data_IF_897725903889
#
_entry.id   IF_897725903889
#
_cell.length_a   1.000
_cell.length_b   1.000
_cell.length_c   1.000
_cell.angle_alpha   90.00
_cell.angle_beta   90.00
_cell.angle_gamma   90.00
#
_symmetry.space_group_name_H-M   'P 1'
#
loop_
_entity.id
_entity.type
_entity.pdbx_description
1 polymer ?
#
# COMPACT_ATOMS: atom_id res chain seq x y z
N UNK A 1 37.49 41.11 7.25
CA UNK A 1 36.67 40.02 6.02
C UNK A 1 36.05 41.11 4.98
N UNK A 2 36.11 40.91 3.75
CA UNK A 2 35.53 42.11 2.61
C UNK A 2 34.44 42.02 2.75
N UNK A 3 33.22 42.44 2.09
CA UNK A 3 31.89 42.21 2.16
C UNK A 3 31.68 40.86 1.73
N UNK A 4 32.33 40.76 0.28
CA UNK A 4 31.99 39.65 -0.26
C UNK A 4 32.17 37.96 0.78
N UNK A 5 33.34 38.06 1.30
CA UNK A 5 33.62 37.43 2.33
C UNK A 5 32.60 36.75 3.24
N UNK A 6 31.58 37.82 4.03
CA UNK A 6 30.83 38.16 4.95
C UNK A 6 29.49 37.49 4.45
N UNK A 7 28.86 37.77 2.97
CA UNK A 7 27.90 37.52 2.04
C UNK A 7 28.03 35.51 1.97
N UNK A 8 29.58 35.21 1.58
CA UNK A 8 29.72 33.65 1.27
C UNK A 8 29.77 33.18 2.56
N UNK A 9 30.29 33.52 4.14
CA UNK A 9 30.44 32.84 4.95
C UNK A 9 28.35 32.51 5.09
N UNK A 10 27.67 33.44 5.18
CA UNK A 10 26.10 33.16 5.46
C UNK A 10 25.40 32.44 4.14
N UNK A 11 25.93 32.25 3.28
CA UNK A 11 25.39 31.37 2.11
C UNK A 11 25.86 29.95 2.45
N UNK A 12 26.99 29.75 2.49
CA UNK A 12 27.32 28.36 3.47
C UNK A 12 27.05 28.20 4.66
N UNK A 13 26.87 29.11 5.33
CA UNK A 13 26.06 28.14 6.69
C UNK A 13 24.62 27.76 6.71
N UNK A 14 23.71 28.94 5.60
CA UNK A 14 22.50 28.11 5.02
C UNK A 14 22.43 27.39 4.12
N UNK A 15 23.22 26.71 3.59
CA UNK A 15 23.46 25.70 3.10
C UNK A 15 23.58 24.69 3.83
N UNK A 16 24.35 24.62 4.84
CA UNK A 16 24.56 23.59 5.81
C UNK A 16 23.31 23.35 6.87
N UNK A 17 22.18 24.34 7.20
CA UNK A 17 21.24 24.42 7.89
C UNK A 17 20.11 23.51 6.50
N UNK A 18 19.79 23.72 5.39
CA UNK A 18 19.02 23.51 4.81
C UNK A 18 19.31 22.22 4.83
N UNK A 19 20.06 21.84 4.51
CA UNK A 19 21.40 20.30 3.51
C UNK A 19 20.60 19.71 5.12
N UNK A 20 20.64 19.92 6.17
CA UNK A 20 20.64 19.22 7.75
C UNK A 20 18.93 18.82 7.75
N UNK A 21 18.16 19.97 7.75
CA UNK A 21 16.29 20.01 7.76
C UNK A 21 16.32 19.12 6.39
N UNK A 22 17.00 19.00 5.57
CA UNK A 22 16.73 18.19 4.06
C UNK A 22 17.22 16.81 4.67
N UNK A 23 18.08 16.14 5.36
CA UNK A 23 17.93 15.37 5.64
C UNK A 23 17.35 14.48 6.62
N UNK A 24 16.98 15.08 7.49
CA UNK A 24 16.77 14.74 8.72
C UNK A 24 14.86 14.71 8.70
N UNK A 25 14.61 15.42 7.54
CA UNK A 25 13.08 15.28 6.44
C UNK A 25 13.17 13.85 5.95
N UNK A 26 14.28 13.68 5.54
CA UNK A 26 13.71 12.48 4.08
C UNK A 26 13.99 10.78 5.48
N UNK A 27 15.02 11.32 6.48
CA UNK A 27 14.62 10.19 7.27
C UNK A 27 13.62 10.10 8.23
N UNK A 28 12.81 10.74 8.40
CA UNK A 28 11.14 10.76 8.85
C UNK A 28 10.38 10.14 7.59
N UNK A 29 10.49 11.01 6.53
CA UNK A 29 9.72 10.34 5.63
C UNK A 29 10.11 9.00 5.32
N UNK A 30 10.99 8.57 5.02
CA UNK A 30 11.48 7.02 5.18
C UNK A 30 11.03 6.22 5.87
N UNK A 31 11.14 6.71 7.59
CA UNK A 31 10.63 5.68 8.32
C UNK A 31 8.88 6.05 8.14
N UNK A 32 8.43 6.24 8.09
CA UNK A 32 7.17 6.30 7.64
C UNK A 32 6.39 5.38 6.21
N UNK A 33 7.75 5.91 5.47
CA UNK A 33 6.94 4.71 4.31
C UNK A 33 7.47 2.98 4.68
N UNK A 34 8.90 2.80 5.40
CA UNK A 34 8.65 1.59 5.83
C UNK A 34 7.95 1.09 6.45
N UNK A 35 7.28 1.99 7.67
CA UNK A 35 6.29 1.07 8.94
C UNK A 35 4.71 1.38 8.04
N UNK A 36 4.80 1.74 7.13
CA UNK A 36 3.16 1.70 6.36
C UNK A 36 3.71 0.53 5.46
N UNK A 37 4.80 0.03 4.39
CA UNK A 37 5.30 -0.98 4.22
C UNK A 37 4.84 -2.30 4.61
N UNK A 38 5.63 -2.07 6.17
CA UNK A 38 4.77 -3.48 6.79
C UNK A 38 3.99 -3.35 7.47
N UNK A 39 2.64 -2.63 7.28
CA UNK A 39 1.44 -2.97 7.84
C UNK A 39 0.68 -3.79 6.44
N UNK A 40 0.95 -2.74 5.36
CA UNK A 40 0.51 -3.53 4.02
C UNK A 40 0.87 -4.57 3.80
N UNK A 41 2.26 -4.98 4.06
CA UNK A 41 2.85 -6.27 4.27
C UNK A 41 1.99 -7.32 4.84
N UNK A 42 1.87 -6.77 5.82
CA UNK A 42 1.22 -7.83 7.12
C UNK A 42 -0.22 -7.95 6.97
N UNK A 43 -1.16 -7.42 6.23
CA UNK A 43 -2.33 -7.20 5.80
C UNK A 43 -3.06 -8.70 4.30
N UNK A 44 -1.69 -8.12 3.38
CA UNK A 44 -1.57 -8.99 2.15
C UNK A 44 -1.47 -10.12 2.58
N UNK A 45 -0.45 -10.57 3.28
CA UNK A 45 0.03 -11.82 4.03
C UNK A 45 -1.14 -12.75 4.83
N UNK A 46 -1.80 -11.78 5.59
CA UNK A 46 -3.01 -12.21 5.92
C UNK A 46 -3.80 -12.43 5.44
N UNK A 47 -4.40 -11.61 4.14
CA UNK A 47 -5.75 -11.85 2.97
C UNK A 47 -5.20 -13.16 2.50
N UNK A 48 -3.88 -13.22 2.10
CA UNK A 48 -3.69 -14.79 1.21
C UNK A 48 -3.85 -15.91 2.18
N UNK A 49 -3.85 -15.96 3.41
CA UNK A 49 -3.43 -16.99 4.44
C UNK A 49 -5.32 -17.30 4.47
N UNK A 50 -6.45 -16.42 4.62
CA UNK A 50 -7.50 -16.28 4.54
C UNK A 50 -8.37 -16.94 3.13
N UNK A 51 -7.67 -16.56 2.01
CA UNK A 51 -8.11 -17.05 0.69
C UNK A 51 -7.50 -18.81 0.39
N UNK A 52 -6.51 -18.84 0.98
CA UNK A 52 -5.69 -20.31 0.96
C UNK A 52 -6.51 -20.66 2.20
N UNK A 53 -7.12 -20.71 2.84
CA UNK A 53 -8.17 -21.44 3.73
C UNK A 53 -9.17 -21.54 3.23
N UNK A 54 -10.00 -20.90 2.36
CA UNK A 54 -10.91 -21.09 1.55
C UNK A 54 -10.78 -22.10 0.75
N UNK A 55 -10.05 -22.00 -0.35
CA UNK A 55 -9.52 -22.50 -1.88
C UNK A 55 -9.53 -23.96 -1.08
N UNK A 56 -8.47 -24.72 -0.40
CA UNK A 56 -8.63 -25.79 0.42
C UNK A 56 -9.78 -25.94 0.79
N UNK A 57 -10.51 -25.53 2.05
CA UNK A 57 -11.73 -26.56 2.33
C UNK A 57 -12.59 -26.53 1.44
N UNK A 58 -12.79 -25.46 -0.08
CA UNK A 58 -13.60 -26.25 -0.85
C UNK A 58 -13.17 -27.00 -1.64
N UNK A 59 -11.51 -27.31 -2.12
CA UNK A 59 -10.99 -28.42 -2.75
C UNK A 59 -11.68 -29.34 -2.31
N UNK A 60 -11.63 -29.66 -0.57
CA UNK A 60 -12.15 -30.87 -0.09
C UNK A 60 -13.95 -30.99 -0.31
N UNK A 61 -14.45 -29.87 -0.18
CA UNK A 61 -15.86 -30.39 -0.22
C UNK A 61 -16.11 -31.04 -1.51
N UNK A 62 -15.30 -30.15 -2.65
CA UNK A 62 -15.95 -30.50 -3.98
C UNK A 62 -14.91 -32.77 -4.16
N UNK A 63 -14.06 -32.29 -3.20
CA UNK A 63 -13.59 -33.85 -3.41
C UNK A 63 -14.80 -35.07 -2.53
N UNK A 64 -15.30 -34.60 -2.22
CA UNK A 64 -16.21 -35.30 -0.37
C UNK A 64 -17.03 -35.62 -1.62
N UNK A 65 -17.71 -34.61 -2.55
CA UNK A 65 -18.67 -35.23 -3.27
C UNK A 65 -18.60 -35.78 -4.26
N UNK A 66 -17.25 -35.56 -5.10
CA UNK A 66 -16.76 -36.53 -6.53
C UNK A 66 -16.51 -38.00 -5.89
N UNK A 67 -16.14 -38.22 -4.52
CA UNK A 67 -16.22 -39.73 -4.04
C UNK A 67 -17.58 -40.40 -3.75
N UNK A 68 -18.20 -39.37 -3.05
CA UNK A 68 -19.52 -40.15 -2.83
C UNK A 68 -20.48 -40.12 -3.66
N UNK A 69 -20.32 -39.26 -5.09
CA UNK A 69 -20.95 -40.08 -6.31
C UNK A 69 -20.60 -40.85 -7.29
N UNK A 70 -19.10 -41.17 -7.69
CA UNK A 70 -18.53 -42.26 -7.86
C UNK A 70 -18.83 -43.19 -7.12
N UNK A 71 -19.21 -43.73 -5.98
CA UNK A 71 -19.67 -44.79 -5.11
C UNK A 71 -21.07 -45.25 -5.84
N UNK A 72 -21.89 -43.75 -5.88
CA UNK A 72 -23.32 -43.99 -6.56
C UNK A 72 -23.67 -44.55 -7.79
N UNK A 73 -22.57 -43.59 -8.61
CA UNK A 73 -22.11 -44.07 -10.12
C UNK A 73 -22.06 -45.73 -10.25
N UNK A 74 -20.93 -45.90 -9.36
CA UNK A 74 -20.47 -47.64 -9.22
C UNK A 74 -21.75 -48.38 -8.89
N UNK A 75 -22.72 -48.21 -8.20
CA UNK A 75 -23.80 -48.83 -7.63
C UNK A 75 -24.85 -49.13 -8.95
N UNK A 76 -25.06 -47.90 -9.74
CA UNK A 76 -26.10 -48.26 -10.66
C UNK A 76 -25.28 -48.31 -11.94
N UNK A 77 -24.34 -48.27 -12.50
CA UNK A 77 -23.87 -49.31 -13.12
C UNK A 77 -23.88 -50.81 -13.61
N UNK A 78 -23.79 -51.55 -12.41
CA UNK A 78 -24.31 -53.11 -12.26
C UNK A 78 -25.43 -53.37 -12.56
N UNK A 79 -26.62 -52.02 -12.56
CA UNK A 79 -28.05 -52.46 -12.64
C UNK A 79 -28.58 -51.43 -14.14
N UNK A 80 -28.34 -50.67 -14.36
CA UNK A 80 -29.20 -49.91 -15.36
C UNK A 80 -28.52 -48.87 -16.21
N UNK A 81 -28.92 -48.47 -17.59
CA UNK A 81 -28.10 -47.98 -18.32
C UNK A 81 -28.78 -46.21 -18.30
N UNK A 82 -29.53 -45.89 -18.54
CA UNK A 82 -30.55 -44.76 -18.60
C UNK A 82 -30.57 -44.16 -16.82
N UNK A 83 -31.08 -44.97 -16.06
CA UNK A 83 -30.51 -44.34 -14.34
C UNK A 83 -29.22 -43.55 -14.60
N UNK A 84 -28.09 -44.49 -15.39
CA UNK A 84 -26.59 -43.71 -14.77
C UNK A 84 -26.78 -42.21 -15.45
N UNK A 85 -27.62 -42.01 -16.68
CA UNK A 85 -27.18 -40.51 -17.16
C UNK A 85 -28.05 -39.80 -16.79
N UNK A 86 -29.17 -39.82 -15.89
CA UNK A 86 -29.45 -39.48 -14.97
C UNK A 86 -29.06 -38.64 -13.97
N UNK A 87 -28.68 -39.88 -13.12
CA UNK A 87 -27.26 -39.11 -12.11
C UNK A 87 -26.35 -38.33 -12.53
N UNK A 88 -25.61 -38.96 -13.33
CA UNK A 88 -24.62 -38.10 -13.65
C UNK A 88 -25.20 -36.52 -14.30
N UNK A 89 -25.95 -36.23 -15.23
CA UNK A 89 -26.35 -35.02 -15.45
C UNK A 89 -26.79 -34.35 -13.93
N UNK A 90 -27.48 -34.78 -12.95
CA UNK A 90 -27.75 -33.68 -11.87
C UNK A 90 -26.75 -34.04 -10.54
N UNK A 91 -25.53 -34.81 -11.11
CA UNK A 91 -24.45 -34.35 -10.20
C UNK A 91 -23.80 -33.35 -10.84
N UNK A 92 -23.53 -33.31 -12.27
CA UNK A 92 -23.03 -32.27 -12.89
C UNK A 92 -23.32 -30.73 -12.11
N UNK A 93 -25.04 -30.88 -12.04
CA UNK A 93 -26.04 -29.36 -11.95
C UNK A 93 -24.85 -29.30 -10.34
N UNK A 94 -25.10 -30.12 -9.55
CA UNK A 94 -24.68 -30.12 -8.08
C UNK A 94 -23.14 -29.53 -8.10
N UNK A 95 -21.98 -30.24 -9.19
CA UNK A 95 -20.60 -29.71 -8.60
C UNK A 95 -20.84 -28.48 -9.15
N UNK A 96 -21.22 -27.95 -10.19
CA UNK A 96 -21.67 -26.73 -11.15
C UNK A 96 -21.84 -25.42 -9.66
N UNK A 97 -23.18 -25.74 -9.35
CA UNK A 97 -23.81 -25.12 -8.20
C UNK A 97 -22.64 -25.05 -6.78
N UNK A 98 -21.92 -25.53 -6.29
CA UNK A 98 -20.75 -25.21 -5.60
C UNK A 98 -19.40 -24.45 -6.21
N UNK A 99 -19.43 -25.11 -7.18
CA UNK A 99 -18.22 -24.39 -7.82
C UNK A 99 -18.32 -22.75 -7.89
N UNK A 100 -19.66 -22.77 -9.00
CA UNK A 100 -20.44 -21.20 -8.55
C UNK A 100 -20.14 -20.48 -7.16
N UNK A 101 -20.89 -21.09 -6.29
CA UNK A 101 -21.04 -20.41 -5.05
C UNK A 101 -19.97 -20.20 -4.09
N UNK A 102 -19.11 -21.63 -4.43
CA UNK A 102 -17.24 -20.93 -3.94
C UNK A 102 -16.66 -19.79 -4.48
N UNK A 103 -17.06 -19.39 -6.02
CA UNK A 103 -16.44 -18.67 -7.09
C UNK A 103 -16.75 -17.51 -6.39
N UNK A 104 -18.12 -17.38 -6.05
CA UNK A 104 -18.50 -15.85 -5.41
C UNK A 104 -18.07 -15.69 -3.92
N UNK A 105 -18.05 -16.80 -3.15
CA UNK A 105 -17.26 -16.42 -1.91
C UNK A 105 -15.83 -15.72 -2.23
N UNK A 106 -14.48 -16.23 -2.84
CA UNK A 106 -13.58 -16.02 -2.86
C UNK A 106 -13.91 -14.96 -3.38
N UNK A 107 -14.65 -14.49 -4.58
CA UNK A 107 -14.49 -12.85 -5.36
C UNK A 107 -15.13 -11.75 -3.98
N UNK A 108 -15.78 -12.37 -3.25
CA UNK A 108 -16.38 -11.49 -2.40
C UNK A 108 -15.26 -10.73 -1.28
N UNK A 109 -14.34 -12.34 -0.85
CA UNK A 109 -13.58 -11.58 -0.20
C UNK A 109 -11.98 -11.14 -0.53
N UNK A 110 -12.06 -11.43 -2.16
CA UNK A 110 -10.86 -10.75 -2.59
C UNK A 110 -10.73 -9.19 -2.82
N UNK A 111 -12.43 -8.82 -3.04
CA UNK A 111 -12.93 -7.52 -2.97
C UNK A 111 -12.87 -6.82 -1.67
N UNK A 112 -13.48 -6.87 -0.91
CA UNK A 112 -13.15 -6.67 0.83
C UNK A 112 -11.87 -6.28 1.22
N UNK A 113 -10.65 -7.41 0.77
CA UNK A 113 -9.62 -7.31 0.78
C UNK A 113 -8.71 -6.05 0.26
N UNK A 114 -8.95 -6.13 -1.40
CA UNK A 114 -8.85 -5.21 -1.85
C UNK A 114 -9.14 -3.43 -1.63
N UNK A 115 -9.94 -3.37 -0.95
CA UNK A 115 -11.22 -2.54 -0.23
C UNK A 115 -9.97 -1.90 0.66
N UNK A 116 -9.45 -2.53 1.43
CA UNK A 116 -9.23 -3.01 3.08
C UNK A 116 -7.75 -2.43 2.64
N UNK A 117 -6.81 -3.08 1.53
CA UNK A 117 -5.72 -2.76 1.24
C UNK A 117 -5.88 -0.92 0.66
N UNK A 118 -6.65 -0.79 0.00
CA UNK A 118 -6.89 0.74 -0.84
C UNK A 118 -6.92 1.70 0.51
N UNK A 119 -7.70 1.88 1.32
CA UNK A 119 -7.98 2.44 2.16
C UNK A 119 -6.48 2.86 3.50
N UNK A 120 -5.93 1.44 3.59
CA UNK A 120 -4.52 1.74 3.95
C UNK A 120 -3.64 2.78 3.06
N UNK A 121 -3.60 2.32 2.35
CA UNK A 121 -2.69 2.99 0.90
C UNK A 121 -3.04 4.36 1.17
N UNK A 122 -4.64 5.12 0.65
CA UNK A 122 -4.68 6.41 0.95
C UNK A 122 -4.40 7.19 2.27
N UNK A 123 -5.24 6.59 3.47
CA UNK A 123 -4.35 6.83 4.53
C UNK A 123 -3.18 7.27 4.78
N UNK A 124 -1.96 6.17 4.20
CA UNK A 124 -0.57 6.38 4.38
C UNK A 124 -0.06 8.06 3.61
N UNK A 125 -0.63 8.04 2.50
CA UNK A 125 -0.50 8.72 1.55
C UNK A 125 -1.01 9.84 2.14
N UNK A 126 -2.22 10.02 2.55
CA UNK A 126 -2.04 11.37 2.98
C UNK A 126 -1.30 11.83 4.50
N UNK A 127 -0.55 10.81 5.25
CA UNK A 127 -0.04 11.06 6.39
C UNK A 127 1.65 11.70 5.54
N UNK A 128 2.13 10.75 4.71
CA UNK A 128 3.25 11.50 3.80
C UNK A 128 3.18 12.66 2.86
N UNK A 129 2.23 12.78 2.95
CA UNK A 129 2.08 14.06 1.87
C UNK A 129 1.70 15.22 3.27
N UNK A 130 0.99 15.14 4.37
CA UNK A 130 0.84 15.61 5.57
C UNK A 130 2.46 16.41 5.77
N UNK A 131 3.16 15.13 5.74
CA UNK A 131 5.04 15.70 6.45
C UNK A 131 5.65 16.54 5.17
N UNK A 132 5.44 15.99 3.85
CA UNK A 132 6.09 17.31 2.97
C UNK A 132 6.06 18.01 3.03
N UNK A 133 4.27 18.46 2.60
CA UNK A 133 3.88 19.90 2.62
C UNK A 133 4.56 20.90 4.41
N UNK A 134 4.73 19.65 5.35
CA UNK A 134 4.77 20.51 6.84
C UNK A 134 6.63 20.72 6.42
N UNK A 135 7.39 20.23 5.84
CA UNK A 135 8.39 20.13 6.12
C UNK A 135 8.87 21.01 4.72
N UNK A 136 8.05 21.29 3.89
CA UNK A 136 8.32 22.28 2.89
C UNK A 136 7.84 23.59 2.88
N UNK A 137 7.13 23.47 4.17
CA UNK A 137 6.94 25.05 4.66
C UNK A 137 8.02 25.47 5.58
N UNK A 138 8.91 24.62 6.47
CA UNK A 138 9.51 25.09 7.43
C UNK A 138 11.10 25.34 6.54
N UNK A 139 11.58 24.61 5.38
CA UNK A 139 12.66 25.16 4.44
C UNK A 139 12.29 26.35 3.61
N UNK A 140 11.02 26.55 3.43
CA UNK A 140 10.54 27.82 2.88
C UNK A 140 10.52 29.02 4.12
N UNK A 141 9.93 29.43 5.83
CA UNK A 141 10.63 29.90 6.09
C UNK A 141 11.99 30.03 6.46
N UNK A 142 13.08 29.15 6.35
CA UNK A 142 14.38 29.42 6.21
C UNK A 142 14.66 30.42 5.35
N UNK A 143 14.39 29.69 3.96
CA UNK A 143 14.91 30.51 2.70
C UNK A 143 14.51 31.87 3.16
N UNK A 144 13.36 31.95 3.35
CA UNK A 144 12.56 33.71 3.10
C UNK A 144 13.98 34.31 5.09
N UNK A 145 14.11 33.93 5.85
CA UNK A 145 14.84 34.86 6.82
C UNK A 145 16.28 35.11 6.47
N UNK A 146 16.83 34.00 5.60
CA UNK A 146 18.35 34.38 5.52
C UNK A 146 18.23 35.13 4.34
N UNK A 147 17.03 34.96 3.30
CA UNK A 147 16.94 36.35 2.20
C UNK A 147 16.57 37.55 2.75
N UNK A 148 16.37 37.82 4.03
CA UNK A 148 16.02 39.14 4.71
C UNK A 148 17.71 39.10 5.47
N UNK A 149 18.15 38.49 5.81
CA UNK A 149 19.49 38.93 6.25
C UNK A 149 20.55 38.92 5.33
N UNK A 150 20.68 38.33 3.95
CA UNK A 150 21.79 39.02 3.22
C UNK A 150 20.92 40.00 2.72
N UNK A 151 19.75 40.45 2.26
CA UNK A 151 19.51 41.48 1.94
C UNK A 151 19.48 42.69 3.17
N UNK A 152 19.51 42.50 4.29
CA UNK A 152 19.63 43.24 5.35
C UNK A 152 21.17 43.82 5.24
N UNK A 153 22.50 42.87 5.11
CA UNK A 153 23.68 43.15 4.77
C UNK A 153 24.06 44.54 3.66
N UNK A 154 23.31 43.45 2.44
CA UNK A 154 23.61 44.16 0.77
C UNK A 154 23.08 45.98 1.40
N UNK A 155 22.20 46.40 1.91
CA UNK A 155 21.40 47.55 2.45
C UNK A 155 22.52 48.34 3.39
N UNK A 156 23.07 47.81 4.46
CA UNK A 156 23.72 48.34 5.14
C UNK A 156 25.28 48.56 3.93
N UNK A 157 25.86 47.78 3.67
CA UNK A 157 26.97 47.98 2.96
C UNK A 157 26.64 49.11 1.76
N UNK A 158 25.33 48.95 1.06
CA UNK A 158 25.45 50.69 -0.14
C UNK A 158 25.08 51.81 0.92
N UNK A 159 24.79 51.65 2.07
CA UNK A 159 24.17 53.07 2.43
C UNK A 159 25.57 53.32 3.65
N UNK A 160 26.52 52.63 3.41
CA UNK A 160 28.23 53.11 4.23
C UNK A 160 29.08 53.22 3.08
N UNK A 161 29.11 52.86 1.83
CA UNK A 161 29.52 53.46 0.94
C UNK A 161 29.24 54.31 -0.42
N UNK A 162 27.89 54.67 -0.09
CA UNK A 162 27.30 55.85 -0.84
C UNK A 162 26.78 56.90 -0.03
N UNK A 163 27.16 56.78 1.55
CA UNK A 163 26.40 57.63 2.02
C UNK A 163 27.45 58.74 2.39
#
# INVERSE_FOLDING_TARGET
>A
MGFGDVIMYYIDRFGDVIMYYIDRFGDVIMYYIDRFGDVIMYYIDRFGDVIMYYIDRFGDVIMYYIDRFGDVIMYYIDRFGDVIMYYIDRFGDVIMYYIDRFGDVIMYYIDRFGDVIMYYIDRFGDVIMYYIDRFGDVIMYYIDRFGDVIMYYIDLHINWTWG
#
